data_IF_957212580757
#
_entry.id   IF_957212580757
#
_cell.length_a   1.000
_cell.length_b   1.000
_cell.length_c   1.000
_cell.angle_alpha   90.00
_cell.angle_beta   90.00
_cell.angle_gamma   90.00
#
_symmetry.space_group_name_H-M   'P 1'
#
loop_
_entity.id
_entity.type
_entity.pdbx_description
1 polymer ?
#
# COMPACT_ATOMS: atom_id res chain seq x y z
N UNK A 1 1.86 -30.85 -23.57
CA UNK A 1 1.51 -29.27 -23.82
C UNK A 1 1.85 -29.37 -25.44
N UNK A 2 0.92 -28.76 -26.75
CA UNK A 2 1.29 -28.23 -27.70
C UNK A 2 2.91 -27.70 -27.95
N UNK A 3 3.28 -27.56 -28.88
CA UNK A 3 4.26 -26.43 -28.75
C UNK A 3 3.92 -25.12 -29.22
N UNK A 4 2.48 -25.25 -29.76
CA UNK A 4 1.99 -23.33 -30.08
C UNK A 4 1.41 -23.31 -28.16
N UNK A 5 1.49 -24.13 -27.29
CA UNK A 5 0.90 -23.49 -26.28
C UNK A 5 1.65 -22.85 -25.37
N UNK A 6 3.01 -23.75 -25.34
CA UNK A 6 4.19 -22.75 -24.80
C UNK A 6 4.46 -22.06 -25.35
N UNK A 7 4.61 -21.43 -27.04
CA UNK A 7 5.03 -20.23 -27.17
C UNK A 7 4.13 -19.11 -26.62
N UNK A 8 2.79 -19.55 -27.22
CA UNK A 8 1.63 -18.61 -26.71
C UNK A 8 1.45 -17.99 -25.18
N UNK A 9 2.27 -18.84 -23.89
CA UNK A 9 2.47 -18.91 -22.70
C UNK A 9 3.84 -17.92 -22.99
N UNK A 10 4.69 -18.30 -23.52
CA UNK A 10 5.78 -17.09 -22.98
C UNK A 10 5.63 -16.00 -23.64
N UNK A 11 4.91 -15.83 -24.77
CA UNK A 11 4.55 -14.42 -25.26
C UNK A 11 3.68 -13.66 -23.98
N UNK A 12 2.70 -14.18 -23.69
CA UNK A 12 1.53 -13.79 -21.98
C UNK A 12 2.97 -13.24 -21.50
N UNK A 13 3.87 -14.39 -20.94
CA UNK A 13 4.61 -14.32 -19.75
C UNK A 13 5.76 -12.70 -19.86
N UNK A 14 6.40 -12.31 -21.40
CA UNK A 14 6.53 -11.54 -22.11
C UNK A 14 5.82 -10.17 -21.78
N UNK A 15 4.47 -9.80 -22.14
CA UNK A 15 4.12 -8.73 -22.20
C UNK A 15 3.37 -8.67 -21.12
N UNK A 16 3.98 -9.52 -20.21
CA UNK A 16 2.78 -8.99 -18.55
C UNK A 16 4.08 -7.98 -18.20
N UNK A 17 5.06 -8.16 -18.56
CA UNK A 17 6.25 -7.37 -17.99
C UNK A 17 6.48 -5.97 -18.74
N UNK A 18 6.85 -4.69 -17.59
CA UNK A 18 6.76 -3.60 -18.51
C UNK A 18 8.57 -3.72 -18.76
N UNK A 19 8.28 -3.30 -20.25
CA UNK A 19 10.49 -3.32 -21.10
C UNK A 19 10.85 -4.24 -21.48
N UNK A 20 9.76 -5.45 -21.07
CA UNK A 20 10.71 -6.95 -21.34
C UNK A 20 11.52 -7.18 -20.50
N UNK A 21 11.65 -8.87 -21.12
CA UNK A 21 12.33 -9.97 -19.97
C UNK A 21 13.73 -10.15 -20.12
N UNK A 22 14.85 -10.26 -19.07
CA UNK A 22 16.25 -10.38 -19.58
C UNK A 22 16.00 -11.83 -20.01
N UNK A 23 16.90 -12.49 -20.96
CA UNK A 23 16.91 -13.95 -20.79
C UNK A 23 17.71 -14.76 -20.37
N UNK A 24 18.40 -14.07 -18.76
CA UNK A 24 18.54 -14.61 -17.85
C UNK A 24 17.34 -15.05 -17.12
N UNK A 25 16.11 -14.47 -17.07
CA UNK A 25 15.17 -14.49 -16.05
C UNK A 25 14.31 -15.21 -16.67
N UNK A 26 14.10 -15.42 -17.99
CA UNK A 26 12.72 -15.80 -19.10
C UNK A 26 12.30 -16.99 -18.32
N UNK A 27 12.85 -17.94 -17.61
CA UNK A 27 13.03 -19.09 -17.35
C UNK A 27 12.79 -18.88 -16.38
N UNK A 28 12.55 -17.96 -15.18
CA UNK A 28 11.88 -18.39 -13.70
C UNK A 28 10.66 -18.13 -14.06
N UNK A 29 10.47 -16.61 -14.64
CA UNK A 29 9.55 -15.83 -15.02
C UNK A 29 8.35 -17.09 -15.52
N UNK A 30 8.27 -17.90 -16.50
CA UNK A 30 8.08 -19.00 -16.84
C UNK A 30 7.32 -19.66 -15.83
N UNK A 31 8.22 -20.44 -14.96
CA UNK A 31 8.16 -21.33 -13.68
C UNK A 31 7.17 -20.57 -13.20
N UNK A 32 7.30 -19.05 -12.82
CA UNK A 32 6.16 -18.65 -12.14
C UNK A 32 5.07 -18.76 -12.08
N UNK A 33 4.71 -18.55 -13.26
CA UNK A 33 3.63 -18.40 -14.31
C UNK A 33 2.98 -19.94 -14.43
N UNK A 34 3.91 -20.93 -14.44
CA UNK A 34 3.18 -22.37 -14.95
C UNK A 34 3.95 -23.06 -14.06
N UNK A 35 4.06 -23.06 -12.90
CA UNK A 35 5.09 -23.98 -12.18
C UNK A 35 6.25 -24.82 -12.47
N UNK A 36 6.69 -24.89 -13.68
CA UNK A 36 7.95 -25.74 -13.94
C UNK A 36 8.85 -24.84 -14.77
N UNK A 37 9.86 -25.82 -15.49
CA UNK A 37 10.96 -25.33 -16.22
C UNK A 37 10.31 -24.78 -17.84
N UNK A 38 11.06 -24.00 -18.30
CA UNK A 38 10.75 -24.06 -19.93
C UNK A 38 11.06 -26.09 -20.54
N UNK A 39 10.18 -26.87 -21.09
CA UNK A 39 10.27 -27.80 -21.78
C UNK A 39 11.33 -27.84 -22.98
N UNK A 40 12.32 -27.01 -23.33
CA UNK A 40 13.18 -26.61 -24.23
C UNK A 40 13.34 -28.01 -24.82
N UNK A 41 14.12 -28.65 -23.78
CA UNK A 41 14.79 -30.58 -24.46
C UNK A 41 13.64 -31.04 -24.91
N UNK A 42 12.97 -31.64 -24.07
CA UNK A 42 11.62 -32.69 -24.47
C UNK A 42 11.03 -31.65 -25.71
N UNK A 43 10.84 -30.32 -26.22
CA UNK A 43 10.91 -29.99 -27.56
C UNK A 43 11.85 -30.15 -28.56
N UNK A 44 12.86 -30.66 -28.32
CA UNK A 44 13.94 -31.02 -29.51
C UNK A 44 14.87 -30.24 -29.64
N UNK A 45 14.72 -28.88 -29.02
CA UNK A 45 16.03 -27.53 -28.76
C UNK A 45 17.39 -27.78 -28.25
N UNK A 46 18.49 -27.55 -28.76
CA UNK A 46 19.65 -27.74 -27.76
C UNK A 46 19.87 -26.80 -26.55
N UNK A 47 18.96 -25.44 -26.69
CA UNK A 47 19.04 -24.76 -25.76
C UNK A 47 17.69 -24.06 -25.72
N UNK A 48 17.44 -22.87 -24.24
CA UNK A 48 16.69 -22.14 -24.59
C UNK A 48 16.55 -21.19 -25.66
N UNK A 49 17.63 -20.51 -25.59
CA UNK A 49 17.67 -19.64 -26.65
C UNK A 49 17.31 -19.78 -28.00
N UNK A 50 17.83 -21.16 -28.14
CA UNK A 50 17.16 -21.59 -29.67
C UNK A 50 15.84 -21.67 -30.08
N UNK A 51 15.21 -22.36 -28.70
CA UNK A 51 13.60 -21.91 -28.72
C UNK A 51 12.95 -20.62 -29.25
N UNK A 52 13.27 -19.73 -27.77
CA UNK A 52 12.99 -18.52 -27.83
C UNK A 52 13.22 -17.97 -29.03
N UNK A 53 14.21 -18.25 -30.18
CA UNK A 53 14.32 -17.50 -31.74
C UNK A 53 13.60 -18.20 -32.81
N UNK A 54 12.54 -19.48 -32.34
CA UNK A 54 11.81 -19.65 -33.37
C UNK A 54 9.99 -19.49 -33.00
N UNK A 55 9.84 -18.73 -31.62
CA UNK A 55 9.14 -17.88 -31.22
C UNK A 55 8.36 -17.11 -32.21
N UNK A 56 7.56 -17.14 -32.92
CA UNK A 56 7.24 -15.89 -33.93
C UNK A 56 6.58 -14.63 -33.05
N UNK A 57 6.77 -13.31 -33.59
CA UNK A 57 6.98 -12.17 -32.76
C UNK A 57 7.43 -12.22 -31.72
N UNK A 58 8.21 -12.71 -31.50
CA UNK A 58 9.77 -12.44 -29.95
C UNK A 58 10.89 -11.83 -30.65
N UNK A 59 11.26 -11.23 -30.36
CA UNK A 59 12.42 -10.41 -30.48
C UNK A 59 13.07 -9.88 -29.56
N UNK A 60 14.58 -10.30 -29.88
CA UNK A 60 15.87 -9.78 -28.76
C UNK A 60 16.57 -8.39 -28.80
N UNK A 61 16.22 -7.58 -27.82
CA UNK A 61 16.68 -6.09 -28.05
C UNK A 61 18.07 -6.32 -27.31
N UNK A 62 19.13 -5.64 -27.82
CA UNK A 62 20.32 -5.77 -26.76
C UNK A 62 19.96 -4.00 -25.76
N UNK A 63 20.13 -4.27 -24.71
CA UNK A 63 20.16 -3.09 -24.29
C UNK A 63 21.70 -3.11 -22.96
N UNK A 64 22.91 -2.25 -23.79
CA UNK A 64 23.91 -2.41 -22.80
C UNK A 64 24.92 -4.07 -22.74
N UNK A 65 24.71 -4.35 -21.61
CA UNK A 65 25.45 -6.16 -21.91
C UNK A 65 24.32 -6.77 -21.70
N UNK A 66 22.95 -6.87 -21.92
CA UNK A 66 21.96 -7.72 -21.61
C UNK A 66 21.05 -7.92 -22.69
N UNK A 67 20.82 -9.12 -22.58
CA UNK A 67 19.56 -9.14 -24.10
C UNK A 67 18.24 -9.06 -23.54
N UNK A 68 17.15 -8.34 -24.00
CA UNK A 68 15.87 -8.41 -23.16
C UNK A 68 14.84 -9.07 -24.36
N UNK A 69 13.96 -10.01 -23.61
CA UNK A 69 13.30 -10.10 -24.56
C UNK A 69 11.97 -9.39 -25.16
N UNK A 70 11.44 -8.72 -25.88
CA UNK A 70 10.47 -8.05 -25.97
C UNK A 70 9.28 -8.99 -27.18
N UNK A 71 7.73 -8.90 -27.37
CA UNK A 71 7.01 -9.08 -27.98
C UNK A 71 6.14 -7.76 -29.19
N UNK A 72 6.53 -8.23 -30.46
CA UNK A 72 6.43 -7.50 -31.21
C UNK A 72 4.99 -8.38 -32.39
N UNK A 73 3.90 -8.05 -31.83
CA UNK A 73 2.59 -8.34 -31.89
C UNK A 73 1.58 -7.57 -32.33
N UNK A 74 0.80 -7.53 -32.85
CA UNK A 74 0.13 -6.85 -33.57
C UNK A 74 -0.99 -6.91 -32.85
N UNK A 75 -1.45 -8.22 -32.15
CA UNK A 75 -2.44 -8.52 -31.31
C UNK A 75 -2.09 -7.74 -29.83
N UNK A 76 -1.32 -8.03 -29.82
CA UNK A 76 -0.83 -7.25 -28.08
C UNK A 76 -0.18 -6.06 -28.34
N UNK A 77 0.13 -5.57 -29.27
CA UNK A 77 0.43 -4.16 -29.34
C UNK A 77 -0.47 -3.15 -28.33
N UNK A 78 -1.06 -3.38 -28.24
CA UNK A 78 -2.09 -2.45 -27.41
C UNK A 78 -2.06 -2.53 -25.89
N UNK A 79 -2.22 -3.99 -25.31
CA UNK A 79 -1.30 -4.76 -24.19
C UNK A 79 -0.36 -4.11 -23.54
N UNK A 80 0.66 -3.86 -24.55
CA UNK A 80 2.29 -3.75 -24.50
C UNK A 80 2.19 -2.43 -23.89
N UNK A 81 1.92 -1.39 -24.53
CA UNK A 81 1.01 0.24 -24.30
C UNK A 81 0.68 0.50 -22.84
N UNK A 82 -0.29 -0.32 -22.80
CA UNK A 82 -0.96 -0.04 -21.41
C UNK A 82 0.17 -0.63 -20.46
N UNK A 83 0.49 -1.96 -20.42
CA UNK A 83 1.67 -1.94 -19.65
C UNK A 83 3.05 -1.40 -19.17
N UNK A 84 2.92 -0.84 -20.31
CA UNK A 84 4.51 0.19 -20.52
C UNK A 84 4.02 1.45 -19.92
N UNK A 85 2.56 1.76 -19.76
CA UNK A 85 2.22 3.07 -19.12
C UNK A 85 1.98 3.01 -17.58
N UNK A 86 2.14 1.76 -17.04
CA UNK A 86 1.82 1.29 -15.76
C UNK A 86 2.60 2.38 -14.78
N UNK A 87 2.47 2.97 -13.88
CA UNK A 87 3.00 3.55 -12.64
C UNK A 87 4.12 2.48 -11.86
N UNK A 88 5.22 2.17 -11.80
CA UNK A 88 5.78 1.86 -10.65
C UNK A 88 5.01 2.45 -9.37
N UNK A 89 3.93 1.76 -8.26
CA UNK A 89 3.96 2.01 -7.34
C UNK A 89 5.56 2.07 -6.32
N UNK A 90 5.95 2.84 -6.28
CA UNK A 90 7.24 3.13 -5.40
C UNK A 90 6.96 2.99 -3.75
N UNK A 91 7.41 1.45 -3.71
CA UNK A 91 7.12 0.94 -2.14
C UNK A 91 7.84 1.77 -1.43
N UNK A 92 8.02 2.90 -1.49
CA UNK A 92 9.07 3.41 -0.07
C UNK A 92 8.04 2.99 0.83
N UNK A 93 8.95 2.33 2.04
CA UNK A 93 8.35 2.38 3.84
C UNK A 93 8.09 3.47 3.79
N UNK A 94 7.59 4.37 3.83
CA UNK A 94 6.94 5.55 4.07
C UNK A 94 5.60 5.01 4.58
N UNK A 95 5.49 4.34 5.90
CA UNK A 95 4.28 4.11 6.87
C UNK A 95 3.32 5.37 6.45
N UNK A 96 2.45 5.14 5.88
CA UNK A 96 1.16 6.37 5.69
C UNK A 96 1.12 7.32 6.93
N UNK A 97 2.14 8.60 6.46
CA UNK A 97 1.71 9.65 7.50
C UNK A 97 0.55 10.08 7.45
N UNK A 98 -0.40 9.50 8.59
CA UNK A 98 -1.42 10.14 8.48
C UNK A 98 -1.42 11.22 8.89
N UNK A 99 -1.30 12.21 8.40
CA UNK A 99 -1.80 13.74 8.26
C UNK A 99 -3.12 13.99 8.59
N UNK A 100 -3.43 13.38 9.48
CA UNK A 100 -5.35 13.93 9.56
C UNK A 100 -4.99 15.42 9.38
N UNK A 101 -5.76 15.94 8.54
CA UNK A 101 -6.41 16.93 8.71
C UNK A 101 -7.12 17.74 9.14
N UNK A 102 -7.07 17.72 10.55
CA UNK A 102 -7.86 18.37 11.74
C UNK A 102 -7.61 19.79 11.69
N UNK A 103 -8.12 20.83 10.77
CA UNK A 103 -7.80 21.88 10.88
C UNK A 103 -8.87 22.55 11.22
N UNK A 104 -10.43 22.07 11.58
CA UNK A 104 -11.02 22.80 11.59
C UNK A 104 -11.75 23.61 12.89
N UNK A 105 -11.17 22.35 13.97
CA UNK A 105 -11.59 22.51 15.76
C UNK A 105 -11.24 23.01 16.46
N UNK A 106 -9.50 23.41 15.90
CA UNK A 106 -8.66 24.38 16.99
C UNK A 106 -9.66 25.39 17.22
N UNK A 107 -9.82 26.01 16.04
CA UNK A 107 -10.21 27.66 16.36
C UNK A 107 -11.35 28.07 17.18
N UNK A 108 -12.60 26.71 17.57
CA UNK A 108 -13.31 26.97 18.62
C UNK A 108 -13.15 27.17 19.60
N UNK A 109 -12.21 26.30 20.45
CA UNK A 109 -11.67 26.19 22.27
C UNK A 109 -10.66 27.49 22.00
N UNK A 110 -10.00 27.88 21.42
CA UNK A 110 -9.41 29.20 21.83
C UNK A 110 -10.26 30.34 21.40
N UNK A 111 -11.62 30.56 21.44
CA UNK A 111 -12.62 31.89 20.85
C UNK A 111 -13.14 31.59 22.74
N UNK A 112 -13.51 29.75 22.77
CA UNK A 112 -14.97 29.90 24.19
C UNK A 112 -13.80 30.27 25.76
N UNK A 113 -12.14 30.32 25.43
CA UNK A 113 -11.25 30.25 26.75
C UNK A 113 -11.28 31.69 26.74
N UNK A 114 -11.14 32.42 25.51
CA UNK A 114 -10.92 34.06 25.65
C UNK A 114 -12.57 34.36 26.47
N UNK A 115 -13.42 34.05 25.72
CA UNK A 115 -15.14 34.71 26.47
C UNK A 115 -14.88 34.50 28.26
N UNK A 116 -14.76 33.17 28.45
CA UNK A 116 -14.84 32.91 29.52
C UNK A 116 -13.67 33.29 30.63
N UNK A 117 -12.26 33.75 30.02
CA UNK A 117 -11.39 34.27 30.72
C UNK A 117 -11.84 36.05 31.25
N UNK A 118 -12.17 35.86 30.08
CA UNK A 118 -12.63 37.75 29.97
C UNK A 118 -13.37 38.21 30.78
N UNK A 119 -14.84 37.33 31.08
CA UNK A 119 -15.63 37.35 32.15
C UNK A 119 -15.01 36.90 33.85
N UNK A 120 -14.27 36.12 33.89
CA UNK A 120 -13.57 36.06 35.43
C UNK A 120 -12.85 37.19 35.46
N UNK A 121 -12.56 38.00 34.86
CA UNK A 121 -11.47 38.88 35.39
C UNK A 121 -12.36 40.22 34.97
N UNK A 122 -13.71 40.36 35.25
CA UNK A 122 -14.67 41.43 35.39
C UNK A 122 -15.54 41.28 36.27
N UNK A 123 -15.32 40.14 36.79
CA UNK A 123 -16.04 39.36 38.13
C UNK A 123 -14.98 39.79 39.52
N UNK A 124 -14.01 40.89 39.24
CA UNK A 124 -13.34 40.37 40.07
C UNK A 124 -12.90 42.30 40.72
N UNK A 125 -14.33 43.05 40.14
CA UNK A 125 -14.43 44.53 40.43
C UNK A 125 -15.74 44.82 41.45
N UNK A 126 -15.89 44.37 42.66
CA UNK A 126 -17.15 45.24 43.43
C UNK A 126 -17.31 44.32 44.37
N UNK A 127 -16.58 45.27 45.33
CA UNK A 127 -17.32 45.55 47.37
C UNK A 127 -16.64 43.98 47.87
N UNK A 128 -15.93 44.53 48.76
CA UNK A 128 -15.82 43.99 50.57
C UNK A 128 -17.25 44.28 51.15
N UNK A 129 -17.58 43.65 52.03
CA UNK A 129 -18.53 43.73 53.22
C UNK A 129 -18.91 42.53 54.02
N UNK A 130 -18.45 42.08 55.18
CA UNK A 130 -19.03 41.77 56.25
C UNK A 130 -20.25 40.49 56.33
N UNK A 131 -20.46 39.25 56.65
CA UNK A 131 -20.05 39.02 58.63
C UNK A 131 -19.71 37.49 58.74
N UNK A 132 -18.68 37.14 59.15
CA UNK A 132 -18.52 36.23 60.83
C UNK A 132 -19.41 34.61 60.78
N UNK A 133 -18.65 33.99 61.08
CA UNK A 133 -18.24 32.53 62.01
C UNK A 133 -19.44 31.44 62.14
N UNK A 134 -19.22 30.14 61.70
CA UNK A 134 -18.12 29.19 62.43
C UNK A 134 -18.59 27.94 62.71
N UNK A 135 -17.38 26.91 63.38
CA UNK A 135 -17.85 25.38 63.02
C UNK A 135 -17.76 24.64 61.35
N UNK A 136 -16.91 23.64 61.67
CA UNK A 136 -16.30 22.84 62.36
C UNK A 136 -16.83 21.04 62.05
N UNK A 137 -15.59 20.43 62.36
CA UNK A 137 -15.46 19.17 61.60
C UNK A 137 -15.58 18.28 60.43
N UNK A 138 -15.33 17.05 60.00
CA UNK A 138 -14.38 15.83 60.94
C UNK A 138 -14.38 14.93 59.27
N UNK A 139 -13.47 14.28 59.47
CA UNK A 139 -13.35 13.18 58.59
C UNK A 139 -13.63 12.68 57.27
N UNK A 140 -12.58 12.20 56.43
CA UNK A 140 -12.61 11.12 55.23
C UNK A 140 -13.61 9.80 55.80
N UNK A 141 -14.08 8.63 54.79
CA UNK A 141 -13.93 7.45 54.68
C UNK A 141 -14.62 7.15 53.44
N UNK A 142 -13.87 6.28 52.91
CA UNK A 142 -14.28 5.18 51.63
C UNK A 142 -15.67 4.37 51.74
N UNK A 143 -15.48 4.77 50.07
CA UNK A 143 -16.99 3.77 49.46
C UNK A 143 -16.34 2.13 48.50
N UNK A 144 -16.35 1.15 49.54
CA UNK A 144 -16.64 -0.03 49.04
C UNK A 144 -17.94 -0.08 48.80
N UNK A 145 -17.80 -0.86 47.22
CA UNK A 145 -19.62 -0.94 46.37
C UNK A 145 -19.28 -2.12 45.45
N UNK A 146 -19.63 -3.33 45.49
CA UNK A 146 -19.02 -4.23 44.24
C UNK A 146 -20.78 -3.99 43.66
N UNK A 147 -20.53 -4.11 42.67
CA UNK A 147 -21.31 -4.97 41.57
C UNK A 147 -21.47 -6.07 40.47
N UNK A 148 -22.04 -7.06 41.29
CA UNK A 148 -22.44 -8.66 40.34
C UNK A 148 -23.27 -8.03 39.37
N UNK A 149 -22.47 -8.89 38.21
CA UNK A 149 -23.60 -8.85 36.67
C UNK A 149 -23.56 -10.38 36.63
N UNK A 150 -25.16 -10.71 37.07
CA UNK A 150 -25.28 -12.02 36.10
C UNK A 150 -26.17 -11.94 34.85
N UNK A 151 -25.42 -12.83 34.37
CA UNK A 151 -25.81 -13.23 32.74
C UNK A 151 -26.78 -14.13 33.07
N UNK A 152 -27.87 -13.97 31.93
CA UNK A 152 -29.38 -14.79 32.14
C UNK A 152 -29.73 -14.58 30.65
N UNK A 153 -29.14 -16.46 30.47
CA UNK A 153 -30.14 -17.01 28.78
C UNK A 153 -30.13 -16.71 27.47
#
# INVERSE_FOLDING_TARGET
MEHEDTFNIIKSVVVSRKGGIPLSEINDEFKEYVGHDIPFLEMGYRSLAALLMRVPGLIFERTGHRLILQVHDDKTAHINKLVNLQEQSNKENTVPSLVTRNRKHRNQVAEHNYWVNRRMSESKVIDKHHTRTRHGADRTVEYVGTLRITIRQ
#
